data_IF_231709094998
#
_entry.id   IF_231709094998
#
_cell.length_a   1.000
_cell.length_b   1.000
_cell.length_c   1.000
_cell.angle_alpha   90.00
_cell.angle_beta   90.00
_cell.angle_gamma   90.00
#
_symmetry.space_group_name_H-M   'P 1'
#
loop_
_entity.id
_entity.type
_entity.pdbx_description
1 polymer ?
#
# COMPACT_ATOMS: atom_id res chain seq x y z
N UNK A 1 -10.09 -2.33 1.24
CA UNK A 1 -9.28 -1.75 0.51
C UNK A 1 -9.42 -0.98 -0.45
N UNK A 2 -8.23 0.29 -0.23
CA UNK A 2 -7.99 1.08 -1.60
C UNK A 2 -6.97 1.78 -1.60
N UNK A 3 -6.82 2.12 -2.94
CA UNK A 3 -5.39 1.66 -3.69
C UNK A 3 -5.39 3.02 -3.95
N UNK A 4 -4.38 4.18 -4.10
CA UNK A 4 -5.02 5.20 -4.97
C UNK A 4 -3.52 5.27 -6.23
N UNK A 5 -3.84 5.74 -7.17
CA UNK A 5 -3.32 5.46 -8.61
C UNK A 5 -2.12 6.28 -8.59
N UNK A 6 -2.66 7.57 -8.81
CA UNK A 6 -1.73 9.17 -8.66
C UNK A 6 -0.40 9.28 -7.75
N UNK A 7 -0.63 8.66 -6.16
CA UNK A 7 0.00 8.52 -5.50
C UNK A 7 0.39 7.27 -4.35
N UNK A 8 1.07 7.47 -3.65
CA UNK A 8 1.22 6.33 -2.74
C UNK A 8 0.88 6.17 -2.16
N UNK A 9 -0.26 5.63 -1.77
CA UNK A 9 -1.54 5.43 -0.47
C UNK A 9 -2.56 4.48 -0.60
N UNK A 10 -2.29 3.55 0.29
CA UNK A 10 -3.32 2.43 0.89
C UNK A 10 -4.16 2.79 1.65
N UNK A 11 -4.93 3.06 1.45
CA UNK A 11 -6.06 3.33 2.55
C UNK A 11 -6.93 2.02 2.79
N UNK A 12 -6.77 1.34 4.43
CA UNK A 12 -7.34 0.23 4.60
C UNK A 12 -8.73 0.74 5.73
N UNK A 13 -9.92 0.25 5.96
CA UNK A 13 -10.65 0.27 6.75
C UNK A 13 -11.49 -1.22 7.23
N UNK A 14 -11.59 -1.18 8.64
CA UNK A 14 -11.57 -2.46 8.97
C UNK A 14 -12.92 -2.80 10.11
N UNK A 15 -13.58 -4.03 10.30
CA UNK A 15 -14.25 -3.71 11.28
C UNK A 15 -13.78 -3.63 12.43
N UNK A 16 -12.85 -4.55 12.83
CA UNK A 16 -12.03 -4.37 14.25
C UNK A 16 -11.24 -3.06 14.73
N UNK A 17 -11.13 -2.04 13.94
CA UNK A 17 -10.58 -1.08 13.81
C UNK A 17 -12.08 0.41 13.95
N UNK A 18 -13.40 0.05 13.52
CA UNK A 18 -14.22 0.51 13.54
C UNK A 18 -14.45 1.37 12.28
N UNK A 19 -13.75 0.79 11.43
CA UNK A 19 -14.09 1.12 10.09
C UNK A 19 -13.39 2.77 10.09
N UNK A 20 -12.62 3.11 11.06
CA UNK A 20 -11.64 3.98 10.92
C UNK A 20 -10.57 4.44 9.63
N UNK A 21 -10.02 5.08 8.76
CA UNK A 21 -9.38 4.93 7.86
C UNK A 21 -7.60 5.06 8.20
N UNK A 22 -7.40 3.78 7.88
CA UNK A 22 -5.62 3.40 7.88
C UNK A 22 -4.96 3.27 7.10
N UNK A 23 -4.40 4.49 7.06
CA UNK A 23 -3.22 5.02 5.98
C UNK A 23 -1.60 4.20 5.83
N UNK A 24 -1.30 3.76 4.82
CA UNK A 24 -0.05 3.38 4.77
C UNK A 24 0.63 3.78 3.67
N UNK A 25 2.37 4.10 3.80
CA UNK A 25 2.57 4.86 2.28
C UNK A 25 3.69 4.04 2.26
N UNK A 26 4.77 4.08 1.25
CA UNK A 26 5.76 3.25 1.13
C UNK A 26 6.68 3.30 2.42
N UNK A 27 7.15 2.01 2.52
CA UNK A 27 7.96 1.32 3.73
C UNK A 27 7.17 0.90 4.75
N UNK A 28 6.13 1.30 4.30
CA UNK A 28 5.23 0.57 4.85
C UNK A 28 4.47 -0.80 5.06
N UNK A 29 3.76 -1.35 5.86
CA UNK A 29 3.18 -2.58 5.79
C UNK A 29 2.05 -3.05 6.20
N UNK A 30 1.15 -4.04 5.44
CA UNK A 30 -0.10 -3.80 5.95
C UNK A 30 -0.48 -5.43 5.92
N UNK A 31 -0.89 -6.05 6.69
CA UNK A 31 -1.48 -7.53 7.29
C UNK A 31 -2.82 -7.52 7.16
N UNK A 32 -3.32 -8.27 6.28
CA UNK A 32 -4.69 -8.68 5.62
C UNK A 32 -5.20 -10.19 6.67
N UNK A 33 -5.54 -9.52 8.34
CA UNK A 33 -6.02 -11.17 9.36
C UNK A 33 -6.66 -12.20 8.92
N UNK A 34 -7.71 -11.29 8.11
CA UNK A 34 -8.59 -12.37 7.52
C UNK A 34 -8.11 -13.46 6.64
N UNK A 35 -7.30 -13.34 6.20
CA UNK A 35 -6.28 -14.10 5.11
C UNK A 35 -4.87 -14.67 5.51
N UNK A 36 -4.19 -14.47 6.36
CA UNK A 36 -2.92 -14.23 7.27
C UNK A 36 -1.89 -14.21 6.23
N UNK A 37 -2.04 -12.76 5.55
CA UNK A 37 -1.17 -12.63 4.67
C UNK A 37 -0.66 -11.23 4.68
N UNK A 38 0.59 -11.01 4.42
CA UNK A 38 1.27 -9.57 4.89
C UNK A 38 1.94 -8.98 3.56
N UNK A 39 1.51 -7.80 2.85
CA UNK A 39 2.24 -7.21 1.86
C UNK A 39 3.16 -6.03 2.15
N UNK A 40 3.87 -5.21 1.98
CA UNK A 40 4.69 -4.46 1.68
C UNK A 40 3.83 -3.56 0.50
N UNK A 41 3.83 -2.15 0.86
CA UNK A 41 3.52 -1.13 0.05
C UNK A 41 4.17 -1.25 -1.63
N UNK A 42 5.10 -1.56 -1.54
CA UNK A 42 6.00 -1.82 -2.83
C UNK A 42 5.33 -2.58 -3.25
N UNK A 43 5.28 -3.95 -2.82
CA UNK A 43 4.49 -5.10 -3.55
C UNK A 43 3.17 -5.26 -4.36
N UNK A 44 2.35 -3.67 -3.20
CA UNK A 44 1.35 -3.73 -3.58
C UNK A 44 0.71 -2.77 -4.84
N UNK A 45 1.90 -2.19 -5.00
CA UNK A 45 2.36 -0.99 -6.24
C UNK A 45 3.00 -1.13 -7.55
N UNK A 46 3.40 -2.84 -7.16
CA UNK A 46 4.75 -3.65 -8.37
C UNK A 46 4.38 -3.71 -9.54
N UNK A 47 2.97 -3.66 -9.67
CA UNK A 47 2.58 -3.39 -11.07
C UNK A 47 1.75 -2.15 -11.75
N UNK A 48 1.83 -1.61 -10.72
CA UNK A 48 1.69 0.27 -11.14
C UNK A 48 2.21 0.97 -11.71
N UNK A 49 1.95 1.29 -12.91
CA UNK A 49 2.88 2.61 -13.90
C UNK A 49 3.22 3.77 -13.02
N UNK A 50 2.99 3.72 -12.31
CA UNK A 50 3.09 5.23 -11.11
C UNK A 50 4.51 5.64 -11.41
N UNK A 51 4.32 7.17 -12.05
CA UNK A 51 5.56 8.08 -12.02
C UNK A 51 6.37 7.95 -10.52
N UNK A 52 5.86 7.83 -9.80
CA UNK A 52 6.56 8.01 -8.41
C UNK A 52 6.97 6.80 -7.85
N UNK A 53 6.83 5.19 -8.36
CA UNK A 53 6.92 4.50 -8.53
C UNK A 53 8.54 3.98 -8.71
N UNK A 54 8.66 4.60 -10.34
CA UNK A 54 9.28 4.72 -11.39
C UNK A 54 10.59 5.98 -10.65
N UNK A 55 10.00 6.49 -9.98
CA UNK A 55 11.30 7.76 -9.61
C UNK A 55 11.86 6.61 -8.18
N UNK A 56 11.39 5.96 -7.34
CA UNK A 56 11.95 5.41 -6.29
C UNK A 56 12.54 3.58 -6.83
N UNK A 57 12.06 3.61 -8.46
CA UNK A 57 13.02 1.97 -8.55
C UNK A 57 14.05 2.25 -9.20
N UNK A 58 14.47 3.79 -9.90
CA UNK A 58 15.55 4.63 -9.94
C UNK A 58 16.41 5.52 -9.26
N UNK A 59 15.88 5.31 -8.39
CA UNK A 59 16.82 5.12 -6.39
C UNK A 59 17.90 4.36 -6.23
N UNK A 60 17.10 3.07 -6.50
CA UNK A 60 17.41 1.37 -5.93
C UNK A 60 18.49 1.35 -6.81
N UNK A 61 19.30 1.52 -7.70
CA UNK A 61 20.34 1.42 -9.20
C UNK A 61 21.56 1.90 -8.76
#
# INVERSE_FOLDING_TARGET
MLIEQDIISVQVLRRSKHWLSEYYFLGDQVTFESIGLTLSVEDIYDRVDNRDMNGFRVEQV
#
